data_IF_610126524081
#
_entry.id   IF_610126524081
#
_cell.length_a   1.000
_cell.length_b   1.000
_cell.length_c   1.000
_cell.angle_alpha   90.00
_cell.angle_beta   90.00
_cell.angle_gamma   90.00
#
_symmetry.space_group_name_H-M   'P 1'
#
loop_
_entity.id
_entity.type
_entity.pdbx_description
1 polymer ?
#
# COMPACT_ATOMS: atom_id res chain seq x y z
N UNK A 1 2.17 -13.71 -2.03
CA UNK A 1 1.76 -13.41 0.01
C UNK A 1 2.71 -14.55 0.81
N UNK A 2 2.81 -15.48 0.49
CA UNK A 2 3.91 -16.56 1.04
C UNK A 2 5.02 -15.58 1.52
N UNK A 3 5.85 -15.32 0.53
CA UNK A 3 7.26 -14.65 0.52
C UNK A 3 7.24 -13.79 2.07
N UNK A 4 6.40 -13.19 1.13
CA UNK A 4 5.95 -11.62 2.52
C UNK A 4 5.76 -11.82 4.05
N UNK A 5 5.08 -13.03 3.92
CA UNK A 5 4.64 -13.72 5.76
C UNK A 5 5.72 -14.47 5.77
N UNK A 6 6.67 -15.03 5.27
CA UNK A 6 8.35 -15.17 6.00
C UNK A 6 9.48 -14.21 6.36
N UNK A 7 9.07 -13.04 5.55
CA UNK A 7 9.77 -11.85 5.90
C UNK A 7 9.18 -11.10 7.42
N UNK A 8 8.22 -11.60 7.75
CA UNK A 8 7.15 -10.67 8.42
C UNK A 8 7.41 -12.00 9.79
N UNK A 9 7.84 -13.31 9.33
CA UNK A 9 7.82 -14.45 10.24
C UNK A 9 9.13 -14.05 11.02
N UNK A 10 10.08 -14.17 9.99
CA UNK A 10 11.97 -13.56 10.31
C UNK A 10 11.75 -12.57 10.77
N UNK A 11 11.12 -11.50 11.35
CA UNK A 11 11.40 -10.21 12.03
C UNK A 11 11.58 -8.96 11.30
N UNK A 12 12.07 -9.23 10.17
CA UNK A 12 12.97 -8.26 8.69
C UNK A 12 11.41 -7.25 9.04
N UNK A 13 10.36 -7.57 8.74
CA UNK A 13 9.47 -6.46 8.88
C UNK A 13 8.33 -6.40 9.48
N UNK A 14 7.82 -5.51 10.22
CA UNK A 14 6.72 -5.28 10.96
C UNK A 14 5.16 -5.62 10.36
N UNK A 15 5.27 -4.98 9.26
CA UNK A 15 3.56 -4.86 8.71
C UNK A 15 3.84 -4.48 7.26
N UNK A 16 3.16 -5.20 6.28
CA UNK A 16 2.86 -5.01 5.09
C UNK A 16 2.32 -3.82 4.08
N UNK A 17 2.75 -3.66 3.29
CA UNK A 17 1.93 -2.44 2.70
C UNK A 17 1.95 -2.80 1.25
N UNK A 18 0.75 -1.79 0.71
CA UNK A 18 0.69 -2.22 -1.02
C UNK A 18 0.35 -0.34 -1.53
N UNK A 19 1.00 -0.52 -2.65
CA UNK A 19 1.51 0.63 -3.22
C UNK A 19 1.42 0.58 -4.51
N UNK A 20 0.81 1.61 -5.30
CA UNK A 20 0.38 2.13 -6.91
C UNK A 20 -0.34 1.00 -6.88
N UNK A 21 -1.49 -0.13 -6.20
CA UNK A 21 -1.92 -1.05 -6.72
C UNK A 21 -3.40 -0.98 -6.59
N UNK A 22 -4.07 -1.68 -7.96
CA UNK A 22 -5.41 -1.33 -7.52
C UNK A 22 -6.23 -1.90 -6.72
N UNK A 23 -7.16 -1.31 -5.98
CA UNK A 23 -7.75 -1.64 -4.91
C UNK A 23 -8.17 -3.16 -4.89
N UNK A 24 -8.77 -3.65 -5.98
CA UNK A 24 -9.20 -4.91 -6.16
C UNK A 24 -8.78 -6.01 -6.13
N UNK A 25 -6.89 -5.87 -6.15
CA UNK A 25 -5.93 -6.64 -6.18
C UNK A 25 -5.34 -6.99 -4.37
N UNK A 26 -5.45 -5.83 -4.17
CA UNK A 26 -5.33 -5.45 -2.78
C UNK A 26 -6.57 -6.25 -1.78
N UNK A 27 -7.73 -6.08 -2.31
CA UNK A 27 -8.82 -6.77 -1.41
C UNK A 27 -8.67 -8.45 -1.66
N UNK A 28 -8.16 -8.56 -2.80
CA UNK A 28 -8.01 -10.05 -3.30
C UNK A 28 -7.06 -10.57 -2.05
N UNK A 29 -6.07 -10.18 -2.10
CA UNK A 29 -4.77 -10.41 -1.61
C UNK A 29 -4.89 -10.10 -0.35
N UNK A 30 -5.67 -9.52 0.36
CA UNK A 30 -6.14 -9.37 2.07
C UNK A 30 -7.23 -10.72 2.22
N UNK A 31 -8.20 -10.96 1.26
CA UNK A 31 -9.20 -12.06 0.90
C UNK A 31 -7.89 -13.35 1.40
N UNK A 32 -7.27 -13.49 0.46
CA UNK A 32 -6.54 -14.75 0.39
C UNK A 32 -5.30 -14.81 1.71
N UNK A 33 -5.12 -13.76 2.13
CA UNK A 33 -4.48 -14.08 3.54
C UNK A 33 -5.01 -14.15 4.80
N UNK A 34 -6.76 -13.86 4.80
CA UNK A 34 -7.57 -14.16 5.90
C UNK A 34 -7.66 -15.50 5.72
N UNK A 35 -7.75 -16.48 4.94
CA UNK A 35 -8.03 -17.80 4.54
C UNK A 35 -7.28 -18.76 4.47
N UNK A 36 -6.07 -18.28 4.37
CA UNK A 36 -4.59 -18.96 4.69
C UNK A 36 -3.76 -18.70 5.95
N UNK A 37 -4.45 -17.82 7.10
CA UNK A 37 -3.81 -17.35 8.28
C UNK A 37 -2.64 -16.87 7.89
N UNK A 38 -2.60 -15.88 6.73
CA UNK A 38 -1.40 -14.86 6.87
C UNK A 38 -1.52 -13.30 7.08
N UNK A 39 -0.77 -13.32 7.48
CA UNK A 39 -0.68 -11.75 7.31
C UNK A 39 -1.21 -10.72 6.20
N UNK A 40 -2.38 -9.75 6.54
CA UNK A 40 -3.34 -9.00 5.81
C UNK A 40 -2.04 -7.52 5.90
N UNK A 41 -2.27 -6.87 4.59
CA UNK A 41 -1.64 -5.61 4.06
C UNK A 41 -2.44 -4.73 4.88
N UNK A 42 -1.84 -3.77 5.91
CA UNK A 42 -2.25 -3.11 7.39
C UNK A 42 -2.04 -1.48 6.31
N UNK A 43 -1.19 -0.96 5.58
CA UNK A 43 -1.37 0.37 4.95
C UNK A 43 -1.29 0.46 3.30
N UNK A 44 -2.08 1.06 2.96
CA UNK A 44 -1.78 1.71 1.63
C UNK A 44 -0.91 3.06 1.43
N UNK A 45 -0.55 2.69 0.35
CA UNK A 45 0.79 4.49 -0.09
C UNK A 45 0.26 4.74 -1.37
N UNK A 46 -0.28 5.87 -1.57
CA UNK A 46 -0.76 6.50 -3.34
C UNK A 46 -0.66 7.59 -3.14
N UNK A 47 -0.60 7.90 -4.39
CA UNK A 47 -0.52 9.65 -5.36
C UNK A 47 -1.83 10.04 -4.97
N UNK A 48 -1.51 11.19 -3.90
CA UNK A 48 -2.53 11.89 -3.98
C UNK A 48 -2.76 13.26 -3.89
N UNK A 49 -3.23 14.26 -4.40
CA UNK A 49 -2.54 15.90 -4.23
C UNK A 49 -4.29 16.37 -4.84
N UNK A 50 -4.26 17.81 -4.16
CA UNK A 50 -5.95 18.66 -4.48
C UNK A 50 -6.30 18.38 -6.43
N UNK A 51 -4.85 18.39 -7.28
CA UNK A 51 -5.32 17.97 -8.72
C UNK A 51 -5.63 16.54 -8.81
N UNK A 52 -4.52 15.81 -8.28
CA UNK A 52 -4.93 13.72 -8.47
C UNK A 52 -6.14 13.37 -7.21
N UNK A 53 -7.08 13.17 -7.19
CA UNK A 53 -8.02 12.69 -6.83
C UNK A 53 -8.33 11.32 -6.50
N UNK A 54 -7.83 10.48 -7.65
CA UNK A 54 -8.36 9.46 -8.36
C UNK A 54 -8.43 7.93 -7.13
N UNK A 55 -7.43 8.25 -6.48
CA UNK A 55 -7.31 7.32 -4.88
C UNK A 55 -8.43 7.24 -4.60
N UNK A 56 -9.09 8.59 -4.08
CA UNK A 56 -10.64 8.72 -3.22
C UNK A 56 -11.67 7.65 -4.10
N UNK A 57 -11.51 7.46 -5.37
CA UNK A 57 -12.95 6.54 -6.10
C UNK A 57 -13.19 4.73 -5.01
N UNK A 58 -11.71 4.23 -5.72
CA UNK A 58 -11.48 3.26 -5.32
C UNK A 58 -10.87 2.58 -3.87
N UNK A 59 -9.52 3.36 -3.85
CA UNK A 59 -8.65 3.03 -2.67
C UNK A 59 -9.50 3.29 -1.27
N UNK A 60 -9.66 4.54 -1.57
CA UNK A 60 -10.16 5.09 -0.33
C UNK A 60 -11.59 3.95 0.67
N UNK A 61 -12.35 3.94 -0.69
CA UNK A 61 -13.26 2.90 0.15
C UNK A 61 -13.06 1.41 0.80
N UNK A 62 -12.11 0.83 -0.43
CA UNK A 62 -10.84 -0.13 -0.48
C UNK A 62 -10.54 -0.30 1.50
N UNK A 63 -9.99 0.74 1.65
CA UNK A 63 -9.22 0.85 2.96
C UNK A 63 -9.51 0.76 3.92
N UNK A 64 -11.09 1.61 4.38
CA UNK A 64 -12.27 1.71 4.84
C UNK A 64 -13.06 0.29 5.40
N UNK A 65 -12.93 -0.14 3.92
CA UNK A 65 -13.80 -1.85 4.58
C UNK A 65 -12.86 -2.54 4.90
N UNK A 66 -11.58 -2.84 4.68
CA UNK A 66 -10.40 -3.48 5.29
C UNK A 66 -9.50 -3.20 5.95
N UNK A 67 -10.71 -2.18 7.03
CA UNK A 67 -9.40 -1.60 7.80
C UNK A 67 -7.96 -0.95 8.25
N UNK A 68 -7.11 -0.28 6.71
CA UNK A 68 -6.25 -0.62 6.09
C UNK A 68 -5.62 1.18 6.43
N UNK A 69 -4.77 1.52 7.02
CA UNK A 69 -4.14 2.66 7.01
C UNK A 69 -4.31 3.53 5.29
N UNK A 70 -3.95 4.66 5.32
CA UNK A 70 -3.24 5.54 4.07
C UNK A 70 -2.38 6.12 4.32
N UNK A 71 -1.47 6.27 3.49
CA UNK A 71 -0.24 7.16 3.75
C UNK A 71 -0.28 8.00 2.41
N UNK A 72 -0.97 8.89 1.76
CA UNK A 72 -0.65 9.66 0.67
C UNK A 72 0.81 10.13 0.33
N UNK A 73 1.63 9.87 -1.07
CA UNK A 73 2.35 10.90 -0.90
C UNK A 73 2.01 12.04 -2.45
N UNK A 74 2.71 12.94 -2.26
CA UNK A 74 2.67 13.82 -3.70
C UNK A 74 1.41 15.24 -2.94
N UNK A 75 0.91 15.32 -2.08
CA UNK A 75 -0.26 16.35 -1.45
C UNK A 75 0.41 17.76 -1.90
N UNK A 76 1.59 18.00 -2.15
CA UNK A 76 2.23 19.30 -2.84
C UNK A 76 2.25 19.90 -4.24
N UNK A 77 1.80 19.03 -5.02
CA UNK A 77 1.46 18.52 -7.24
C UNK A 77 2.99 18.50 -7.58
N UNK A 78 3.74 17.55 -7.26
CA UNK A 78 4.79 17.81 -8.03
C UNK A 78 5.71 18.82 -7.79
N UNK A 79 5.86 19.99 -6.61
CA UNK A 79 6.91 20.38 -6.54
C UNK A 79 8.10 19.96 -5.32
N UNK A 80 9.22 19.88 -6.48
CA UNK A 80 10.19 19.40 -6.50
C UNK A 80 10.92 19.34 -4.61
N UNK A 81 10.49 18.15 -4.06
CA UNK A 81 11.62 17.93 -2.89
C UNK A 81 11.74 16.69 -2.83
N UNK A 82 13.00 16.08 -2.74
CA UNK A 82 13.55 14.83 -2.83
C UNK A 82 13.42 14.06 -1.03
N UNK A 83 11.89 14.27 -1.57
CA UNK A 83 11.29 13.25 0.26
C UNK A 83 11.51 11.45 0.06
N UNK A 84 12.37 11.14 -0.96
CA UNK A 84 12.14 9.55 -1.22
C UNK A 84 13.03 8.89 -0.39
N UNK A 85 13.57 9.72 0.68
CA UNK A 85 14.90 9.01 1.49
C UNK A 85 14.20 8.95 3.13
N UNK A 86 12.92 8.79 3.46
CA UNK A 86 13.05 8.31 4.78
C UNK A 86 12.37 6.79 5.13
N UNK A 87 13.43 6.35 4.70
CA UNK A 87 13.89 4.41 4.88
C UNK A 87 13.75 4.13 6.38
N UNK A 88 12.76 4.79 7.57
CA UNK A 88 13.13 4.46 8.91
C UNK A 88 11.63 3.66 9.55
N UNK A 89 11.03 3.49 7.94
CA UNK A 89 9.75 2.30 8.21
C UNK A 89 9.89 0.99 8.02
N UNK A 90 9.99 -0.24 9.17
CA UNK A 90 10.15 -1.28 8.68
C UNK A 90 9.26 -1.95 7.79
N UNK A 91 8.90 -1.23 6.59
CA UNK A 91 7.68 -1.90 5.90
C UNK A 91 7.89 -2.25 4.72
N UNK A 92 7.62 -3.91 4.41
CA UNK A 92 7.62 -4.08 3.10
C UNK A 92 6.22 -3.94 2.44
N UNK A 93 6.59 -3.23 1.00
CA UNK A 93 5.64 -2.71 0.22
C UNK A 93 5.56 -3.34 -0.95
N UNK A 94 4.54 -3.84 -1.75
CA UNK A 94 4.19 -4.59 -2.91
C UNK A 94 4.14 -3.59 -3.93
N UNK A 95 4.91 -3.08 -4.95
CA UNK A 95 4.52 -1.91 -5.67
C UNK A 95 4.22 -2.93 -7.08
N UNK A 96 3.01 -2.57 -7.76
CA UNK A 96 2.75 -3.29 -9.15
C UNK A 96 2.78 -1.71 -9.86
N UNK A 97 4.16 -1.64 -10.49
CA UNK A 97 4.43 -0.72 -11.54
C UNK A 97 2.74 -1.07 -12.98
N UNK A 98 1.99 0.17 -12.94
CA UNK A 98 1.47 0.05 -13.69
C UNK A 98 1.81 1.06 -14.26
N UNK A 99 2.54 1.24 -15.27
CA UNK A 99 3.05 2.12 -15.93
C UNK A 99 2.00 2.40 -16.84
N UNK A 100 0.84 3.38 -16.81
CA UNK A 100 0.12 3.53 -17.52
C UNK A 100 0.78 4.75 -18.53
N UNK A 101 1.42 4.71 -19.26
CA UNK A 101 1.67 5.47 -20.50
C UNK A 101 0.00 6.01 -20.91
#
# INVERSE_FOLDING_TARGET
>A
MQSLNHLVAMGKVLYLGASNTPAWVVSKANEYARHHGLRQFAVYQGLWSANCRDLERDVVPMCKSEGMGITPWGHLGKGSSNWQNDDDTKMAFIQTSTTLK
#
